data_IF_304276431167
#
_entry.id   IF_304276431167
#
_cell.length_a   1.000
_cell.length_b   1.000
_cell.length_c   1.000
_cell.angle_alpha   90.00
_cell.angle_beta   90.00
_cell.angle_gamma   90.00
#
_symmetry.space_group_name_H-M   'P 1'
#
loop_
_entity.id
_entity.type
_entity.pdbx_description
1 polymer ?
#
# COMPACT_ATOMS: atom_id res chain seq x y z
N UNK A 1 4.13 5.18 -6.90
CA UNK A 1 4.38 6.54 -6.39
C UNK A 1 3.89 6.56 -4.85
N UNK A 2 4.50 6.84 -4.10
CA UNK A 2 4.43 7.24 -2.97
C UNK A 2 3.41 7.68 -2.48
N UNK A 3 3.52 9.49 -3.11
CA UNK A 3 2.78 10.43 -2.31
C UNK A 3 0.74 10.09 -2.35
N UNK A 4 0.37 9.19 -3.20
CA UNK A 4 -0.98 8.34 -3.22
C UNK A 4 -1.51 7.38 -2.26
N UNK A 5 -0.69 7.32 -1.25
CA UNK A 5 -0.65 6.45 0.59
C UNK A 5 -0.20 7.13 1.26
N UNK A 6 -1.13 6.74 2.31
CA UNK A 6 -0.78 7.05 4.20
C UNK A 6 -0.10 5.96 4.33
N UNK A 7 1.22 5.97 5.18
CA UNK A 7 1.76 4.68 5.83
C UNK A 7 1.21 4.63 7.74
N UNK A 8 2.58 4.32 8.64
CA UNK A 8 2.18 4.21 9.47
C UNK A 8 1.80 6.05 10.33
N UNK A 9 0.90 5.31 11.14
CA UNK A 9 0.51 6.72 12.11
C UNK A 9 -0.21 7.89 10.55
N UNK A 10 -0.78 7.33 9.76
CA UNK A 10 -1.06 8.45 9.22
C UNK A 10 -0.65 9.08 8.16
N UNK A 11 0.62 9.18 8.33
CA UNK A 11 2.34 10.02 7.52
C UNK A 11 1.62 9.95 5.96
N UNK A 12 1.58 10.99 5.04
CA UNK A 12 1.44 10.39 4.06
C UNK A 12 3.30 10.79 3.67
N UNK A 13 3.51 9.39 2.53
CA UNK A 13 4.21 8.88 1.61
C UNK A 13 4.86 9.56 1.37
N UNK A 14 6.41 9.90 1.24
CA UNK A 14 7.22 10.64 0.19
C UNK A 14 8.18 9.63 -0.27
N UNK A 15 8.34 8.88 -0.31
CA UNK A 15 9.05 7.61 0.08
C UNK A 15 8.68 5.79 0.49
N UNK A 16 9.26 5.05 -0.18
CA UNK A 16 8.64 3.76 0.54
C UNK A 16 8.77 3.45 1.65
N UNK A 17 9.86 4.31 2.21
CA UNK A 17 10.75 4.04 3.96
C UNK A 17 9.65 4.29 4.86
N UNK A 18 9.01 3.75 6.06
CA UNK A 18 8.51 3.91 7.36
C UNK A 18 9.79 3.70 8.36
N UNK A 19 9.10 4.92 9.59
CA UNK A 19 9.70 4.44 10.91
C UNK A 19 8.33 4.06 11.09
N UNK A 20 8.45 2.49 11.84
CA UNK A 20 7.16 2.42 12.88
C UNK A 20 8.00 2.31 14.19
N UNK A 21 7.25 2.98 15.44
CA UNK A 21 7.22 2.91 16.06
C UNK A 21 6.35 2.43 17.36
N UNK A 22 5.85 1.46 17.38
CA UNK A 22 5.01 0.82 17.64
C UNK A 22 4.49 -0.80 17.36
N UNK A 23 4.65 -1.87 17.92
CA UNK A 23 4.48 -3.54 17.79
C UNK A 23 3.15 -3.81 17.33
N UNK A 24 2.94 -4.79 17.06
CA UNK A 24 1.30 -5.76 17.02
C UNK A 24 1.04 -5.05 15.72
N UNK A 25 -0.61 -5.36 15.45
CA UNK A 25 -1.13 -5.31 13.90
C UNK A 25 -1.07 -4.02 13.35
N UNK A 26 -0.33 -3.43 12.84
CA UNK A 26 -0.06 -1.66 12.09
C UNK A 26 -0.86 -1.70 10.92
N UNK A 27 -0.99 -0.29 10.75
CA UNK A 27 -1.73 -0.06 9.28
C UNK A 27 -0.31 0.51 8.86
N UNK A 28 -0.10 -0.36 7.20
CA UNK A 28 1.41 0.01 7.05
C UNK A 28 1.62 0.61 5.55
N UNK A 29 0.08 0.74 4.75
CA UNK A 29 0.13 1.30 3.40
C UNK A 29 -1.73 1.39 3.10
N UNK A 30 -2.04 2.43 2.93
CA UNK A 30 -3.43 3.01 2.79
C UNK A 30 -3.40 3.96 1.73
N UNK A 31 -5.30 4.03 1.27
CA UNK A 31 -5.04 5.54 0.17
C UNK A 31 -5.23 6.30 1.26
N UNK A 32 -4.52 7.55 0.38
CA UNK A 32 -4.35 8.80 0.94
C UNK A 32 -5.35 9.78 1.61
N UNK A 33 -6.47 9.59 0.84
CA UNK A 33 -7.83 10.45 1.41
C UNK A 33 -8.79 9.56 2.62
N UNK A 34 -9.53 10.47 2.81
CA UNK A 34 -10.65 10.01 4.10
C UNK A 34 -11.44 8.85 3.66
N UNK A 35 -11.05 8.20 4.51
CA UNK A 35 -11.95 6.83 4.02
C UNK A 35 -10.81 6.05 3.65
N UNK A 36 -9.60 6.22 4.02
CA UNK A 36 -8.56 5.39 3.00
C UNK A 36 -8.45 5.38 1.65
N UNK A 37 -8.74 5.64 0.72
CA UNK A 37 -9.18 6.00 -0.50
C UNK A 37 -8.66 6.23 -1.16
N UNK A 38 -8.27 6.18 -2.42
CA UNK A 38 -7.16 6.27 -3.31
C UNK A 38 -8.04 7.88 -4.19
N UNK A 39 -6.91 8.82 -4.75
CA UNK A 39 -8.07 9.84 -5.10
C UNK A 39 -8.26 10.13 -6.30
N UNK A 40 -9.54 10.62 -6.95
CA UNK A 40 -10.44 10.31 -7.82
C UNK A 40 -10.40 10.32 -9.39
N UNK A 41 -8.62 10.69 -9.43
CA UNK A 41 -8.15 10.47 -11.13
C UNK A 41 -6.75 9.57 -11.30
N UNK A 42 -7.03 8.42 -9.87
CA UNK A 42 -5.63 7.48 -9.84
C UNK A 42 -6.47 6.07 -9.90
N UNK A 43 -5.67 5.25 -10.81
CA UNK A 43 -6.29 3.48 -10.59
C UNK A 43 -5.01 3.26 -10.75
N UNK A 44 -4.80 2.12 -10.12
CA UNK A 44 -3.46 1.29 -9.56
C UNK A 44 -4.14 0.02 -9.28
N UNK A 45 -2.63 -0.93 -10.69
CA UNK A 45 -2.71 -2.04 -10.92
C UNK A 45 -1.39 -2.65 -9.52
N UNK A 46 -1.42 -3.98 -8.82
CA UNK A 46 -0.27 -3.80 -8.27
C UNK A 46 -0.25 -5.86 -8.68
N UNK A 47 0.94 -6.83 -8.72
CA UNK A 47 0.74 -8.06 -8.16
C UNK A 47 2.00 -8.31 -7.56
N UNK A 48 2.39 -7.88 -6.58
CA UNK A 48 3.51 -7.84 -4.81
C UNK A 48 3.72 -7.08 -4.05
N UNK A 49 4.70 -7.32 -3.37
CA UNK A 49 5.37 -6.55 -2.75
C UNK A 49 6.96 -6.80 -2.31
N UNK A 50 7.80 -5.72 -2.75
CA UNK A 50 9.06 -6.34 -2.34
C UNK A 50 9.58 -5.94 -0.84
N UNK A 51 10.07 -6.37 0.24
CA UNK A 51 11.00 -5.75 1.39
C UNK A 51 12.27 -6.11 1.39
N UNK A 52 12.76 -5.15 0.68
CA UNK A 52 14.35 -4.74 0.07
C UNK A 52 14.86 -3.84 1.79
N UNK A 53 14.55 -4.59 2.65
CA UNK A 53 15.41 -4.32 4.02
C UNK A 53 16.38 -5.51 4.70
N UNK A 54 17.39 -4.71 4.79
CA UNK A 54 18.44 -5.21 5.94
C UNK A 54 17.92 -6.39 6.94
N UNK A 55 17.02 -5.95 7.82
CA UNK A 55 16.15 -6.55 8.48
C UNK A 55 14.57 -6.76 8.60
N UNK A 56 13.66 -7.53 8.81
CA UNK A 56 12.24 -8.03 8.46
C UNK A 56 11.69 -7.93 9.58
N UNK A 57 11.23 -6.93 10.04
CA UNK A 57 10.39 -6.71 11.44
C UNK A 57 9.01 -7.61 11.03
N UNK A 58 8.30 -6.80 9.72
CA UNK A 58 6.86 -7.81 9.09
C UNK A 58 7.31 -9.24 9.59
N UNK A 59 6.21 -9.88 10.23
CA UNK A 59 5.67 -11.03 9.90
C UNK A 59 4.36 -11.83 9.98
N UNK A 60 3.46 -11.05 9.06
CA UNK A 60 2.11 -11.23 8.61
C UNK A 60 1.65 -10.15 7.67
N UNK A 61 0.97 -10.79 6.93
CA UNK A 61 0.52 -9.39 5.88
C UNK A 61 -1.06 -9.88 5.64
N UNK A 62 -1.88 -8.81 5.64
CA UNK A 62 -3.12 -8.55 5.19
C UNK A 62 -3.95 -7.64 4.38
N UNK A 63 -4.13 -7.85 3.63
CA UNK A 63 -5.02 -6.36 3.01
C UNK A 63 -6.33 -6.39 2.88
N UNK A 64 -7.30 -5.12 2.19
CA UNK A 64 -8.89 -5.49 2.13
C UNK A 64 -8.38 -3.94 0.49
N UNK A 65 -9.46 -4.38 -0.13
CA UNK A 65 -9.74 -3.28 -1.14
C UNK A 65 -11.63 -3.38 -1.02
N UNK A 66 -11.75 -1.96 -1.06
CA UNK A 66 -13.20 -1.99 -0.50
C UNK A 66 -13.65 -2.67 0.41
N UNK A 67 -14.83 -3.67 -0.09
CA UNK A 67 -15.63 -4.65 0.98
C UNK A 67 -14.48 -6.20 0.90
N UNK A 68 -14.04 -6.36 -0.16
CA UNK A 68 -13.08 -7.48 -0.66
C UNK A 68 -11.82 -7.27 0.66
N UNK A 69 -12.14 -8.75 1.87
CA UNK A 69 -10.95 -9.43 2.65
C UNK A 69 -10.06 -9.96 1.67
N UNK A 70 -8.79 -9.43 1.60
CA UNK A 70 -7.75 -10.78 1.30
C UNK A 70 -7.26 -11.36 2.55
N UNK A 71 -7.11 -12.95 2.37
CA UNK A 71 -6.51 -13.78 3.30
C UNK A 71 -5.00 -13.21 4.27
N UNK A 72 -5.22 -13.31 5.50
CA UNK A 72 -3.35 -13.50 5.91
C UNK A 72 -2.54 -14.10 5.47
N UNK A 73 -1.36 -14.01 5.09
CA UNK A 73 -0.36 -14.55 4.50
C UNK A 73 0.71 -14.38 6.08
N UNK A 74 1.52 -15.26 6.54
CA UNK A 74 2.60 -15.08 7.34
C UNK A 74 3.66 -14.96 6.16
N UNK A 75 4.74 -14.40 6.81
CA UNK A 75 5.49 -14.08 5.77
C UNK A 75 7.28 -14.32 6.49
N UNK A 76 7.10 -14.57 7.65
CA UNK A 76 8.31 -14.95 8.75
C UNK A 76 9.21 -15.45 8.25
N UNK A 77 9.52 -16.22 7.14
CA UNK A 77 10.27 -17.23 6.09
C UNK A 77 11.23 -16.04 5.19
N UNK A 78 10.48 -14.84 4.90
CA UNK A 78 11.21 -14.06 3.98
C UNK A 78 12.42 -13.42 4.95
N UNK A 79 12.79 -13.86 5.97
CA UNK A 79 13.64 -13.22 7.17
C UNK A 79 15.12 -14.14 6.39
N UNK A 80 14.95 -15.22 5.80
CA UNK A 80 15.96 -16.02 5.65
C UNK A 80 16.24 -15.49 4.12
N UNK A 81 15.77 -14.94 3.58
CA UNK A 81 16.13 -14.23 2.19
C UNK A 81 16.74 -12.51 1.97
N UNK A 82 17.71 -12.41 0.97
CA UNK A 82 18.13 -11.50 0.92
C UNK A 82 17.16 -10.63 0.15
N UNK A 83 16.47 -9.50 0.68
CA UNK A 83 15.45 -8.54 -0.11
C UNK A 83 14.86 -9.25 -1.07
N UNK A 84 13.97 -9.99 0.13
CA UNK A 84 12.68 -11.18 -0.30
C UNK A 84 11.54 -10.13 -1.01
N UNK A 85 10.76 -10.79 -1.98
CA UNK A 85 10.03 -9.85 -3.21
C UNK A 85 8.34 -11.39 -2.62
N UNK A 86 7.02 -10.82 -2.25
CA UNK A 86 6.33 -11.77 -2.70
C UNK A 86 5.50 -11.04 -3.70
N UNK A 87 4.98 -12.38 -4.72
CA UNK A 87 4.13 -12.13 -6.30
C UNK A 87 3.01 -12.70 -6.19
N UNK A 88 1.78 -12.01 -6.42
CA UNK A 88 0.65 -12.91 -6.38
C UNK A 88 0.28 -13.18 -7.39
N UNK A 89 -0.49 -14.61 -7.60
CA UNK A 89 -0.70 -15.29 -8.89
C UNK A 89 -1.85 -14.39 -9.32
N UNK A 90 -2.73 -13.56 -8.84
CA UNK A 90 -3.44 -12.30 -9.83
C UNK A 90 -2.99 -11.64 -8.97
N UNK A 91 -3.09 -10.28 -10.31
CA UNK A 91 -2.64 -8.99 -9.67
C UNK A 91 -3.53 -8.15 -9.48
N UNK A 92 -4.35 -7.32 -8.62
CA UNK A 92 -5.50 -6.53 -8.43
C UNK A 92 -4.86 -5.37 -9.00
N UNK A 93 -6.44 -4.56 -9.14
CA UNK A 93 -6.43 -3.18 -9.53
C UNK A 93 -7.81 -2.81 -8.26
N UNK A 94 -7.03 -1.14 -7.85
CA UNK A 94 -7.59 -0.53 -6.86
C UNK A 94 -7.84 0.94 -7.99
N UNK A 95 -9.45 0.68 -7.67
CA UNK A 95 -9.90 1.65 -8.62
C UNK A 95 -9.90 3.06 -8.47
N UNK A 96 -10.46 4.36 -9.07
CA UNK A 96 -10.66 5.40 -8.13
C UNK A 96 -11.63 5.52 -6.90
N UNK A 97 -11.33 6.43 -6.19
CA UNK A 97 -12.35 6.51 -4.87
C UNK A 97 -12.30 5.32 -3.82
N UNK A 98 -11.69 3.86 -4.14
CA UNK A 98 -11.67 2.52 -3.84
C UNK A 98 -10.69 3.08 -2.33
N UNK A 99 -11.29 2.11 -1.55
CA UNK A 99 -10.86 2.17 -0.16
C UNK A 99 -9.11 1.03 -0.32
N UNK A 100 -8.23 1.17 0.24
CA UNK A 100 -7.16 0.45 0.22
C UNK A 100 -6.62 0.51 1.52
N UNK A 101 -6.52 -0.77 2.19
CA UNK A 101 -5.37 -1.19 3.18
C UNK A 101 -5.19 -2.24 3.46
N UNK A 102 -3.71 -2.25 3.70
CA UNK A 102 -2.37 -3.15 4.10
C UNK A 102 -2.36 -2.82 5.39
N UNK A 103 -2.46 -4.38 5.93
CA UNK A 103 -1.69 -4.41 7.78
C UNK A 103 -1.04 -4.86 7.32
N UNK A 104 -0.11 -5.05 8.79
CA UNK A 104 0.88 -6.07 8.87
C UNK A 104 1.08 -6.45 10.26
N UNK A 105 2.10 -7.16 10.90
CA UNK A 105 2.16 -7.71 12.03
C UNK A 105 3.83 -7.58 12.58
N UNK A 106 3.47 -6.56 13.35
CA UNK A 106 4.96 -5.89 13.80
C UNK A 106 5.36 -6.29 14.88
N UNK A 107 6.60 -7.23 15.22
CA UNK A 107 6.63 -7.80 16.46
C UNK A 107 7.25 -6.99 17.41
N UNK A 108 8.87 -6.38 17.04
CA UNK A 108 9.62 -5.48 17.79
C UNK A 108 9.94 -3.67 17.40
N UNK A 109 8.79 -3.16 17.66
CA UNK A 109 8.82 -1.31 17.29
C UNK A 109 8.32 -0.76 18.54
N UNK A 110 9.27 -0.05 19.06
CA UNK A 110 8.99 1.34 20.15
C UNK A 110 9.20 2.27 19.16
N UNK A 111 9.15 3.45 20.36
CA UNK A 111 9.76 4.63 20.22
C UNK A 111 10.85 5.06 20.40
N UNK A 112 11.28 4.41 21.48
CA UNK A 112 12.95 3.84 21.78
C UNK A 112 13.36 3.18 20.22
N UNK A 113 13.02 2.35 20.01
CA UNK A 113 13.59 1.52 19.17
C UNK A 113 12.78 0.94 17.85
N UNK A 114 12.83 2.32 16.80
CA UNK A 114 12.09 2.41 15.87
C UNK A 114 12.32 0.83 15.07
N UNK A 115 11.40 0.35 14.42
CA UNK A 115 11.70 -0.13 13.34
C UNK A 115 11.70 -0.13 12.24
N UNK A 116 12.90 0.33 10.95
CA UNK A 116 12.69 0.73 10.15
C UNK A 116 12.37 -0.02 8.91
N UNK A 117 11.11 -0.12 8.04
CA UNK A 117 10.90 -0.55 7.05
C UNK A 117 10.48 -0.03 5.71
N UNK A 118 10.81 -0.89 4.58
CA UNK A 118 10.09 -0.59 3.43
C UNK A 118 9.48 -1.40 2.54
N UNK A 119 8.29 -1.09 2.11
CA UNK A 119 7.09 -1.92 1.40
C UNK A 119 7.04 -1.13 0.24
N UNK A 120 7.49 -1.48 -1.05
CA UNK A 120 7.79 -1.38 -1.94
C UNK A 120 6.57 -2.60 -2.82
N UNK A 121 5.54 -1.55 -3.63
CA UNK A 121 4.53 -2.29 -4.76
C UNK A 121 5.04 -2.95 -5.89
N UNK A 122 5.37 -4.00 -6.29
CA UNK A 122 6.18 -4.97 -7.24
C UNK A 122 4.83 -4.64 -8.59
N UNK A 123 5.60 -4.98 -9.66
CA UNK A 123 4.90 -4.53 -10.77
C UNK A 123 3.52 -3.54 -11.04
N UNK A 124 3.85 -2.33 -10.25
CA UNK A 124 2.75 -1.78 -10.09
C UNK A 124 2.31 -0.54 -10.78
N UNK A 125 1.54 -0.29 -11.59
CA UNK A 125 1.62 0.41 -12.74
C UNK A 125 0.25 1.45 -12.23
N UNK A 126 0.52 2.76 -12.02
CA UNK A 126 -0.58 4.08 -11.85
C UNK A 126 -0.58 4.95 -13.05
N UNK A 127 -2.27 4.67 -13.27
CA UNK A 127 -2.93 5.47 -14.02
C UNK A 127 -3.62 6.34 -13.74
N UNK A 128 -3.56 7.53 -14.66
CA UNK A 128 -4.20 9.08 -14.06
C UNK A 128 -4.65 9.16 -15.04
N UNK A 129 -6.03 9.28 -14.68
CA UNK A 129 -7.21 10.44 -15.69
C UNK A 129 -6.83 11.78 -15.86
N UNK A 130 -6.09 12.43 -17.27
CA UNK A 130 -5.82 13.22 -17.25
C UNK A 130 -7.61 14.29 -17.40
N UNK A 131 -8.41 13.97 -18.36
CA UNK A 131 -9.27 14.97 -18.34
C UNK A 131 -10.99 13.49 -18.15
N UNK A 132 -11.75 13.83 -16.99
CA UNK A 132 -13.04 13.43 -17.14
C UNK A 132 -14.01 14.26 -17.79
N UNK A 133 -14.56 13.84 -18.74
CA UNK A 133 -15.20 14.64 -19.90
C UNK A 133 -16.57 14.47 -19.41
N UNK A 134 -16.88 15.52 -18.41
CA UNK A 134 -18.21 15.61 -17.42
C UNK A 134 -19.14 16.25 -19.01
N UNK A 135 -19.90 15.56 -20.07
CA UNK A 135 -20.16 16.15 -21.25
C UNK A 135 -21.77 16.25 -20.60
N UNK A 136 -22.15 16.80 -20.16
CA UNK A 136 -23.84 17.45 -20.29
C UNK A 136 -23.71 16.75 -21.72
N UNK A 137 -25.08 16.03 -21.85
CA UNK A 137 -25.00 15.71 -23.31
C UNK A 137 -25.75 17.20 -24.10
N UNK A 138 -25.24 17.48 -25.12
CA UNK A 138 -25.15 18.87 -26.08
C UNK A 138 -24.52 19.51 -26.18
N UNK A 139 -23.32 20.28 -25.26
CA UNK A 139 -22.14 20.96 -25.59
C UNK A 139 -20.80 20.23 -26.31
N UNK A 140 -20.58 21.05 -27.09
CA UNK A 140 -19.24 21.19 -27.64
C UNK A 140 -18.24 21.79 -27.40
N UNK A 141 -17.16 21.23 -26.94
CA UNK A 141 -16.11 22.22 -26.46
C UNK A 141 -14.91 23.11 -27.40
N UNK A 142 -15.16 23.93 -27.95
CA UNK A 142 -14.93 25.43 -28.66
C UNK A 142 -13.49 25.32 -27.81
#
# INVERSE_FOLDING_TARGET
MPVLFRGFNDVQLVHWRQTITESGNQLLLRGRETGNVIPEDFKIAWIGLAFPNKQQHITELKWQISDAKYGRINIEELRSYNKPAIIFEEGFIIDEEESFELYGYVEEASSETPAYQRIIPLGACYFKVITKVVGNPGQVIS
#
